data_IF_138726216101
#
_entry.id   IF_138726216101
#
_cell.length_a   1.000
_cell.length_b   1.000
_cell.length_c   1.000
_cell.angle_alpha   90.00
_cell.angle_beta   90.00
_cell.angle_gamma   90.00
#
_symmetry.space_group_name_H-M   'P 1'
#
loop_
_entity.id
_entity.type
_entity.pdbx_description
1 polymer ?
#
# COMPACT_ATOMS: atom_id res chain seq x y z
N UNK A 1 12.81 -15.37 4.51
CA UNK A 1 11.42 -14.86 4.64
C UNK A 1 11.49 -14.60 5.94
N UNK A 2 10.74 -13.32 5.74
CA UNK A 2 10.11 -12.26 6.78
C UNK A 2 9.18 -13.34 8.27
N UNK A 3 9.16 -13.40 9.14
CA UNK A 3 7.61 -13.78 9.93
C UNK A 3 6.92 -13.12 10.05
N UNK A 4 5.61 -13.19 9.52
CA UNK A 4 4.50 -12.83 9.85
C UNK A 4 4.07 -12.22 11.21
N UNK A 5 3.73 -11.03 11.63
CA UNK A 5 3.60 -9.99 12.93
C UNK A 5 2.24 -9.75 12.46
N UNK A 6 1.63 -9.58 13.68
CA UNK A 6 0.41 -8.70 13.64
C UNK A 6 0.65 -7.09 14.57
N UNK A 7 1.07 -6.08 13.64
CA UNK A 7 1.44 -4.76 13.77
C UNK A 7 0.07 -4.04 14.41
N UNK A 8 -0.90 -4.14 14.19
CA UNK A 8 -2.23 -3.37 14.96
C UNK A 8 -3.67 -3.98 14.88
N UNK A 9 -4.14 -3.53 15.85
CA UNK A 9 -5.31 -4.38 16.03
C UNK A 9 -6.26 -3.37 16.75
N UNK A 10 -7.32 -3.24 16.30
CA UNK A 10 -9.22 -3.02 16.97
C UNK A 10 -10.07 -3.53 17.49
N UNK A 11 -11.23 -3.06 18.25
CA UNK A 11 -12.26 -4.18 18.27
C UNK A 11 -12.76 -4.45 16.93
N UNK A 12 -12.91 -3.97 15.65
CA UNK A 12 -13.23 -3.95 14.21
C UNK A 12 -12.00 -4.78 13.05
N UNK A 13 -10.70 -4.74 13.32
CA UNK A 13 -9.83 -4.80 12.38
C UNK A 13 -8.75 -5.10 12.87
N UNK A 14 -7.97 -6.06 12.14
CA UNK A 14 -6.25 -6.13 12.58
C UNK A 14 -5.59 -6.47 11.52
N UNK A 15 -4.01 -5.82 11.81
CA UNK A 15 -3.32 -5.60 10.65
C UNK A 15 -2.12 -6.47 10.79
N UNK A 16 -1.61 -7.20 9.76
CA UNK A 16 -0.55 -8.21 9.91
C UNK A 16 0.03 -7.75 8.56
N UNK A 17 1.57 -7.91 8.73
CA UNK A 17 3.10 -7.54 8.09
C UNK A 17 3.56 -8.54 8.11
N UNK A 18 4.56 -8.79 6.98
CA UNK A 18 5.40 -9.72 6.03
C UNK A 18 6.59 -8.61 5.74
N UNK A 19 7.59 -9.13 5.77
CA UNK A 19 8.69 -8.67 4.55
C UNK A 19 9.10 -9.69 3.85
N UNK A 20 9.03 -9.73 2.79
CA UNK A 20 9.52 -10.70 1.61
C UNK A 20 10.08 -9.73 0.55
N UNK A 21 10.89 -10.83 -0.25
CA UNK A 21 11.84 -10.63 -1.76
C UNK A 21 12.73 -9.98 -1.07
N UNK A 22 13.82 -9.59 -2.02
CA UNK A 22 14.98 -9.05 -2.23
C UNK A 22 15.30 -7.64 -1.79
N UNK A 23 13.91 -7.05 -1.73
CA UNK A 23 14.25 -5.64 -1.77
C UNK A 23 13.19 -5.08 -0.59
N UNK A 24 13.46 -6.24 0.55
CA UNK A 24 12.95 -6.51 2.07
C UNK A 24 11.35 -5.03 1.60
N UNK A 25 10.17 -5.75 0.86
CA UNK A 25 9.16 -5.09 0.88
C UNK A 25 8.31 -5.46 2.11
N UNK A 26 7.57 -4.54 2.19
CA UNK A 26 6.19 -4.56 3.23
C UNK A 26 4.90 -5.30 2.72
N UNK A 27 4.32 -6.37 2.63
CA UNK A 27 3.20 -6.68 2.67
C UNK A 27 2.19 -6.78 3.67
N UNK A 28 1.01 -6.21 3.44
CA UNK A 28 0.26 -5.90 4.74
C UNK A 28 -1.43 -6.58 3.93
N UNK A 29 -1.40 -7.43 5.30
CA UNK A 29 -2.92 -7.94 5.16
C UNK A 29 -4.19 -6.99 6.41
N UNK A 30 -5.00 -6.24 5.82
CA UNK A 30 -6.33 -6.15 6.79
C UNK A 30 -7.25 -7.59 6.50
N UNK A 31 -7.40 -7.29 7.98
CA UNK A 31 -8.10 -8.02 8.02
C UNK A 31 -9.62 -7.63 9.07
N UNK A 32 -10.70 -7.97 8.69
CA UNK A 32 -12.07 -7.73 9.45
C UNK A 32 -12.14 -8.84 10.60
N UNK A 33 -12.49 -8.66 11.81
CA UNK A 33 -11.94 -9.48 12.90
C UNK A 33 -13.58 -9.92 13.06
N UNK A 34 -14.57 -9.36 12.62
CA UNK A 34 -16.00 -9.99 12.72
C UNK A 34 -16.78 -11.23 12.01
N UNK A 35 -15.85 -10.92 10.56
CA UNK A 35 -16.14 -11.96 8.93
C UNK A 35 -15.17 -12.74 8.70
N UNK A 36 -14.00 -12.48 9.18
CA UNK A 36 -12.89 -13.14 9.08
C UNK A 36 -12.29 -13.12 7.55
N UNK A 37 -13.57 -11.87 7.05
CA UNK A 37 -12.06 -11.78 5.48
C UNK A 37 -11.17 -10.34 5.01
N UNK A 38 -10.52 -10.78 4.98
CA UNK A 38 -8.80 -9.91 4.35
C UNK A 38 -9.03 -9.73 3.11
N UNK A 39 -8.16 -8.53 2.89
CA UNK A 39 -7.31 -7.64 1.84
C UNK A 39 -5.92 -7.76 1.96
N UNK A 40 -5.50 -7.95 1.04
CA UNK A 40 -3.45 -7.81 0.76
C UNK A 40 -3.44 -7.03 0.06
N UNK A 41 -2.07 -6.40 0.27
CA UNK A 41 -1.67 -5.28 -0.54
C UNK A 41 -0.81 -5.45 -0.84
N UNK A 42 0.09 -5.91 -1.94
CA UNK A 42 1.22 -5.57 -2.64
C UNK A 42 1.48 -7.44 -2.33
N UNK A 43 0.69 -8.27 -3.97
CA UNK A 43 1.16 -9.28 -3.99
C UNK A 43 3.22 -9.40 -4.32
N UNK A 44 3.72 -8.83 -3.78
CA UNK A 44 5.25 -8.98 -3.72
C UNK A 44 5.95 -9.42 -4.61
N UNK A 45 6.31 -10.92 -3.21
CA UNK A 45 7.21 -11.74 -3.76
C UNK A 45 6.85 -13.27 -3.02
N UNK A 46 7.38 -14.41 -3.07
CA UNK A 46 7.87 -15.37 -1.94
C UNK A 46 6.22 -15.41 -2.42
N UNK A 47 5.64 -16.00 -3.35
CA UNK A 47 4.10 -16.17 -3.60
C UNK A 47 4.13 -17.74 -2.48
N UNK A 48 4.60 -18.59 -2.55
CA UNK A 48 4.21 -19.82 -1.55
C UNK A 48 3.72 -19.50 -0.31
N UNK A 49 4.69 -18.40 0.45
CA UNK A 49 4.67 -18.05 1.68
C UNK A 49 3.40 -16.91 1.52
N UNK A 50 2.87 -16.24 0.49
CA UNK A 50 1.92 -14.68 0.62
C UNK A 50 0.36 -15.97 0.44
N UNK A 51 0.80 -17.40 -0.64
CA UNK A 51 -0.66 -17.99 -0.40
C UNK A 51 -0.75 -19.31 0.94
N UNK A 52 0.04 -19.21 1.44
CA UNK A 52 -0.08 -19.57 3.29
C UNK A 52 -0.70 -18.63 3.77
N UNK A 53 0.03 -17.66 3.76
CA UNK A 53 -0.64 -16.40 4.48
C UNK A 53 -2.32 -15.92 4.12
N UNK A 54 -2.93 -15.99 3.22
CA UNK A 54 -4.02 -15.66 2.41
C UNK A 54 -4.72 -16.61 2.53
N UNK A 55 -4.65 -18.13 2.72
CA UNK A 55 -5.35 -18.99 3.47
C UNK A 55 -5.80 -18.90 4.60
N UNK A 56 -4.85 -18.83 5.57
CA UNK A 56 -4.94 -18.49 6.69
C UNK A 56 -5.74 -17.55 7.47
N UNK A 57 -5.71 -16.32 6.58
CA UNK A 57 -6.00 -15.04 7.02
C UNK A 57 -7.55 -14.76 6.78
N UNK A 58 -8.05 -15.56 5.33
CA UNK A 58 -9.18 -15.00 4.74
C UNK A 58 -9.20 -14.49 3.45
N UNK A 59 -8.00 -13.89 2.83
CA UNK A 59 -7.72 -13.07 1.73
C UNK A 59 -8.08 -13.61 0.47
N UNK A 60 -8.87 -12.78 0.07
CA UNK A 60 -10.18 -12.83 -1.25
C UNK A 60 -9.72 -11.87 -2.33
N UNK A 61 -8.91 -10.98 -1.49
CA UNK A 61 -8.72 -10.10 -2.83
C UNK A 61 -6.88 -9.60 -2.33
N UNK A 62 -6.85 -8.84 -3.54
CA UNK A 62 -5.23 -7.99 -3.24
C UNK A 62 -5.63 -7.11 -4.32
N UNK A 63 -5.06 -5.52 -3.17
CA UNK A 63 -4.78 -4.35 -4.02
C UNK A 63 -3.34 -4.22 -4.20
N UNK A 64 -2.87 -3.48 -5.53
CA UNK A 64 -1.33 -3.28 -5.74
C UNK A 64 -1.45 -1.45 -5.40
N UNK A 65 -0.30 -1.41 -4.80
CA UNK A 65 0.15 0.20 -4.19
C UNK A 65 0.18 0.83 -5.55
N UNK A 66 1.04 -0.06 -6.06
CA UNK A 66 1.56 0.36 -7.98
C UNK A 66 2.25 -1.04 -8.49
N UNK A 67 2.25 -0.69 -9.49
CA UNK A 67 2.84 -1.50 -10.78
C UNK A 67 4.50 -2.13 -11.04
N UNK A 68 5.39 -1.55 -9.84
CA UNK A 68 6.88 -1.55 -9.94
C UNK A 68 7.21 -3.34 -9.80
N UNK A 69 7.98 -3.83 -10.73
CA UNK A 69 8.43 -5.11 -10.30
C UNK A 69 8.62 -5.54 -9.31
N UNK A 70 9.08 -5.25 -8.16
CA UNK A 70 9.22 -5.85 -6.86
C UNK A 70 7.52 -6.06 -6.03
N UNK A 71 6.97 -5.27 -6.41
CA UNK A 71 5.27 -5.29 -6.01
C UNK A 71 4.52 -6.09 -6.68
N UNK A 72 4.85 -6.90 -7.29
CA UNK A 72 4.09 -7.29 -8.34
C UNK A 72 4.22 -9.00 -8.70
N UNK A 73 5.53 -9.55 -8.09
CA UNK A 73 5.97 -10.57 -8.65
C UNK A 73 5.23 -11.68 -8.24
N UNK A 74 4.30 -11.72 -7.44
CA UNK A 74 3.49 -13.21 -6.83
C UNK A 74 1.85 -12.70 -7.12
N UNK A 75 1.65 -11.76 -8.38
CA UNK A 75 0.40 -11.61 -8.72
C UNK A 75 0.15 -12.47 -9.51
N UNK A 76 0.55 -13.52 -10.75
CA UNK A 76 0.38 -14.42 -11.36
C UNK A 76 -0.38 -15.90 -10.32
N UNK A 77 0.34 -16.14 -9.26
CA UNK A 77 0.22 -17.35 -8.72
C UNK A 77 -1.03 -17.11 -7.55
N UNK A 78 -1.21 -15.27 -7.06
CA UNK A 78 -2.42 -15.31 -6.38
C UNK A 78 -3.50 -15.14 -7.14
N UNK A 79 -3.45 -15.18 -8.17
CA UNK A 79 -4.74 -15.28 -9.10
C UNK A 79 -4.77 -16.51 -9.55
N UNK A 80 -3.76 -17.61 -10.19
CA UNK A 80 -3.85 -18.66 -10.25
C UNK A 80 -4.88 -19.62 -9.27
N UNK A 81 -4.63 -19.02 -7.78
CA UNK A 81 -5.51 -19.61 -6.76
C UNK A 81 -6.42 -18.87 -6.14
N UNK A 82 -6.96 -18.10 -7.70
CA UNK A 82 -8.23 -17.53 -7.61
C UNK A 82 -8.91 -16.56 -6.21
N UNK A 83 -7.49 -15.57 -6.38
CA UNK A 83 -7.84 -14.10 -5.57
C UNK A 83 -7.64 -13.44 -6.63
N UNK A 84 -8.76 -12.22 -6.28
CA UNK A 84 -8.63 -11.32 -7.41
C UNK A 84 -7.39 -10.19 -7.18
N UNK A 85 -6.95 -9.81 -8.27
CA UNK A 85 -6.03 -8.62 -8.03
C UNK A 85 -6.49 -7.30 -8.69
N UNK A 86 -6.55 -5.85 -8.01
CA UNK A 86 -7.06 -4.96 -8.49
C UNK A 86 -5.61 -3.99 -8.29
N UNK A 87 -5.36 -2.53 -9.12
CA UNK A 87 -4.50 -1.87 -9.51
C UNK A 87 -5.02 -0.71 -10.41
N UNK A 88 -4.33 0.53 -10.06
CA UNK A 88 -4.80 1.37 -11.27
C UNK A 88 -5.03 1.43 -12.82
N UNK A 89 -5.01 1.95 -13.61
CA UNK A 89 -5.38 2.02 -14.81
C UNK A 89 -4.51 3.04 -15.59
N UNK A 90 -3.83 3.46 -14.80
CA UNK A 90 -2.29 4.05 -15.40
C UNK A 90 -1.01 2.68 -15.41
N UNK A 91 -1.33 2.37 -14.04
CA UNK A 91 -0.12 1.14 -14.07
C UNK A 91 -0.34 -0.24 -14.52
N UNK A 92 -1.59 -0.19 -14.78
CA UNK A 92 -2.23 -2.28 -14.67
C UNK A 92 -1.27 -2.25 -15.85
N UNK A 93 -0.87 -1.47 -16.93
CA UNK A 93 0.24 -1.93 -18.17
C UNK A 93 1.73 -2.59 -17.55
N UNK A 94 2.05 -2.42 -16.25
CA UNK A 94 2.78 -2.38 -15.55
C UNK A 94 3.48 -4.33 -15.23
N UNK A 95 1.67 -5.04 -14.63
CA UNK A 95 1.22 -5.90 -14.10
C UNK A 95 1.37 -7.20 -15.26
N UNK A 96 1.82 -8.56 -15.10
CA UNK A 96 1.63 -9.53 -16.01
C UNK A 96 -0.23 -9.55 -16.09
N UNK A 97 -1.47 -9.36 -15.33
CA UNK A 97 -2.38 -9.78 -15.38
C UNK A 97 -2.74 -9.21 -14.26
N UNK A 98 -4.22 -8.67 -14.06
CA UNK A 98 -5.07 -8.19 -12.98
C UNK A 98 -6.54 -8.46 -13.70
N UNK A 99 -7.59 -8.09 -12.54
CA UNK A 99 -8.90 -8.57 -12.50
C UNK A 99 -10.01 -6.76 -12.87
N UNK A 100 -9.27 -5.90 -11.56
CA UNK A 100 -10.11 -4.85 -11.25
C UNK A 100 -9.60 -3.56 -11.78
N UNK A 101 -9.67 -2.43 -11.88
CA UNK A 101 -9.37 -0.84 -11.84
C UNK A 101 -9.85 -0.15 -10.82
N UNK A 102 -8.45 0.19 -9.93
CA UNK A 102 -8.48 1.13 -8.96
C UNK A 102 -8.84 2.46 -9.24
N UNK A 103 -10.06 3.22 -8.34
CA UNK A 103 -9.81 4.37 -8.73
C UNK A 103 -9.83 5.63 -7.38
N UNK A 104 -9.80 7.03 -7.51
CA UNK A 104 -9.44 7.96 -6.50
C UNK A 104 -10.84 7.64 -5.86
N UNK A 105 -10.63 7.94 -4.41
CA UNK A 105 -11.79 8.13 -3.63
C UNK A 105 -12.87 6.99 -3.38
N UNK A 106 -12.11 5.98 -4.05
CA UNK A 106 -13.13 4.90 -4.23
C UNK A 106 -12.92 4.18 -2.95
N UNK A 107 -14.40 3.62 -2.70
CA UNK A 107 -14.38 2.74 -1.21
C UNK A 107 -14.78 1.41 -1.38
N UNK A 108 -13.57 0.53 -1.13
CA UNK A 108 -13.79 -0.84 -1.11
C UNK A 108 -14.33 -1.57 -0.04
N UNK A 109 -14.51 -2.83 0.15
CA UNK A 109 -14.86 -3.70 1.72
C UNK A 109 -14.76 -4.29 1.76
N UNK A 110 -13.83 -5.11 2.79
CA UNK A 110 -13.50 -6.22 3.78
C UNK A 110 -14.08 -6.38 5.00
N UNK A 111 -15.42 -7.26 4.61
CA UNK A 111 -16.02 -7.99 5.54
C UNK A 111 -17.60 -6.30 5.87
N UNK A 112 -17.12 -6.35 7.26
CA UNK A 112 -17.51 -5.12 7.37
C UNK A 112 -16.41 -3.00 7.99
N UNK A 113 -15.34 -3.60 7.12
CA UNK A 113 -14.48 -2.75 7.04
C UNK A 113 -14.77 -1.94 5.91
N UNK A 114 -14.43 -0.52 6.06
CA UNK A 114 -14.16 0.08 4.77
C UNK A 114 -12.71 0.54 4.56
N UNK A 115 -12.30 0.49 3.25
CA UNK A 115 -11.13 0.89 2.92
C UNK A 115 -11.18 2.14 2.16
N UNK A 116 -10.57 3.14 2.19
CA UNK A 116 -10.68 4.10 1.02
C UNK A 116 -9.32 3.99 0.01
N UNK A 117 -9.22 4.80 -0.89
CA UNK A 117 -8.01 4.75 -1.63
C UNK A 117 -8.27 6.25 -1.96
N UNK A 118 -6.61 6.14 -2.30
CA UNK A 118 -5.79 7.93 -2.52
C UNK A 118 -5.19 7.66 -3.51
N UNK A 119 -5.58 8.40 -4.79
CA UNK A 119 -4.51 8.82 -6.07
C UNK A 119 -3.24 9.45 -5.56
N UNK A 120 -2.29 9.47 -5.31
CA UNK A 120 -0.68 9.99 -4.93
C UNK A 120 0.51 9.75 -6.10
N UNK A 121 -0.33 9.92 -7.71
CA UNK A 121 0.75 9.66 -8.65
C UNK A 121 2.36 10.61 -8.20
N UNK A 122 3.11 9.75 -8.58
CA UNK A 122 4.54 10.89 -9.10
C UNK A 122 5.52 9.48 -8.55
N UNK A 123 5.72 8.31 -7.76
CA UNK A 123 6.59 7.59 -7.78
C UNK A 123 6.19 7.10 -9.10
N UNK A 124 4.96 6.22 -9.15
CA UNK A 124 4.89 6.12 -10.66
C UNK A 124 3.06 6.70 -11.11
N UNK A 125 2.60 7.09 -12.31
CA UNK A 125 1.62 7.35 -12.80
C UNK A 125 0.26 6.74 -12.04
N UNK A 126 0.16 5.69 -11.72
CA UNK A 126 -0.44 4.91 -10.90
C UNK A 126 -0.71 4.62 -9.36
N UNK A 127 0.22 4.94 -8.69
CA UNK A 127 0.56 5.45 -7.12
C UNK A 127 -0.48 5.83 -6.26
N UNK A 128 -1.20 4.57 -5.51
CA UNK A 128 -2.33 4.69 -4.76
C UNK A 128 -1.97 4.59 -3.41
N UNK A 129 -2.41 4.87 -2.18
CA UNK A 129 -2.42 4.34 -0.80
C UNK A 129 -3.81 4.16 -0.36
N UNK A 130 -3.87 3.46 0.75
CA UNK A 130 -5.12 3.11 1.32
C UNK A 130 -4.89 3.51 2.37
N UNK A 131 -6.55 3.44 2.91
CA UNK A 131 -6.50 3.95 4.80
C UNK A 131 -7.84 3.12 5.15
N UNK A 132 -7.94 2.71 6.83
CA UNK A 132 -9.14 2.01 6.80
C UNK A 132 -10.08 3.16 8.00
N UNK A 133 -11.00 3.39 7.10
CA UNK A 133 -12.09 4.01 7.87
C UNK A 133 -12.26 3.90 9.38
N UNK A 134 -12.28 4.75 10.22
CA UNK A 134 -11.93 4.58 12.17
C UNK A 134 -10.79 3.98 12.59
N UNK A 135 -9.59 4.21 11.49
CA UNK A 135 -8.39 3.44 11.94
C UNK A 135 -7.37 5.58 11.78
N UNK A 136 -6.28 4.82 12.44
CA UNK A 136 -5.13 5.82 12.12
C UNK A 136 -3.98 5.41 10.85
N UNK A 137 -4.41 4.26 10.26
CA UNK A 137 -3.47 3.94 9.28
C UNK A 137 -3.66 4.52 8.01
N UNK A 138 -2.30 4.58 7.56
CA UNK A 138 -2.55 4.79 5.98
C UNK A 138 -1.18 3.90 5.26
N UNK A 139 -1.76 3.32 4.52
CA UNK A 139 -0.72 2.88 4.05
C UNK A 139 -0.21 3.64 2.79
N UNK A 140 1.44 3.64 2.33
CA UNK A 140 1.61 4.34 1.20
C UNK A 140 2.10 3.75 0.11
N UNK A 141 2.62 2.57 0.06
CA UNK A 141 3.38 1.64 -0.53
C UNK A 141 4.69 2.74 -1.15
N UNK A 142 4.76 3.02 -2.16
CA UNK A 142 6.04 3.95 -1.80
C UNK A 142 6.26 5.66 -2.89
N UNK A 143 4.66 6.20 -1.25
CA UNK A 143 4.50 7.38 -1.91
C UNK A 143 5.24 8.23 -1.25
N UNK A 144 5.32 7.72 0.46
CA UNK A 144 5.93 8.98 1.97
C UNK A 144 6.52 7.55 2.37
N UNK A 145 7.95 7.99 2.89
CA UNK A 145 8.46 6.78 3.83
C UNK A 145 9.19 7.92 4.77
N UNK A 146 9.62 7.47 5.84
CA UNK A 146 10.26 7.78 7.08
C UNK A 146 11.69 8.51 6.24
N UNK A 147 11.49 9.83 6.53
CA UNK A 147 12.55 11.10 5.96
C UNK A 147 12.39 11.30 4.44
N UNK A 148 11.73 10.98 4.27
CA UNK A 148 10.81 11.69 2.63
C UNK A 148 10.46 10.69 1.47
N UNK A 149 9.82 11.93 0.36
CA UNK A 149 8.94 10.71 -0.89
C UNK A 149 9.46 9.69 -1.80
N UNK A 150 9.04 8.19 -1.96
CA UNK A 150 9.73 7.74 -3.00
C UNK A 150 10.50 8.06 -4.28
N UNK A 151 11.21 7.19 -4.79
CA UNK A 151 12.21 7.21 -5.39
C UNK A 151 11.45 7.99 -7.09
N UNK A 152 11.36 9.32 -7.24
CA UNK A 152 10.40 9.43 -8.45
C UNK A 152 11.82 9.47 -10.26
N UNK A 153 12.87 8.94 -9.71
CA UNK A 153 13.57 8.88 -10.88
C UNK A 153 13.58 7.53 -12.40
N UNK A 154 12.56 6.66 -11.73
CA UNK A 154 12.38 6.13 -12.85
C UNK A 154 11.22 6.27 -13.42
N UNK A 155 11.44 5.50 -14.66
CA UNK A 155 9.78 5.49 -15.78
C UNK A 155 8.80 5.77 -15.17
N UNK A 156 8.00 7.11 -15.59
CA UNK A 156 6.76 7.04 -15.46
C UNK A 156 6.88 8.35 -13.67
N UNK A 157 7.92 8.18 -12.86
CA UNK A 157 8.60 9.32 -12.05
C UNK A 157 7.70 10.43 -12.27
N UNK A 158 7.92 11.66 -11.41
CA UNK A 158 7.56 12.34 -11.57
C UNK A 158 7.70 13.54 -10.14
N UNK A 159 8.78 14.14 -9.52
CA UNK A 159 8.69 14.49 -8.56
C UNK A 159 7.76 15.75 -8.25
N UNK A 160 7.73 16.27 -9.26
CA UNK A 160 7.03 17.88 -8.60
C UNK A 160 4.94 17.14 -8.49
N UNK A 161 4.91 16.15 -8.66
CA UNK A 161 3.57 14.90 -8.58
C UNK A 161 3.41 14.54 -7.33
N UNK A 162 4.40 13.60 -6.94
CA UNK A 162 4.64 12.95 -5.71
C UNK A 162 4.57 14.38 -4.46
N UNK A 163 5.25 15.12 -4.11
CA UNK A 163 5.25 16.41 -3.75
C UNK A 163 4.11 16.92 -3.51
N UNK A 164 3.15 17.18 -4.72
CA UNK A 164 1.67 17.58 -4.73
C UNK A 164 0.74 16.46 -3.79
N UNK A 165 0.94 15.11 -4.16
CA UNK A 165 0.45 14.36 -3.84
C UNK A 165 0.23 14.20 -2.20
N UNK A 166 1.77 14.19 -1.70
CA UNK A 166 2.16 14.03 -0.30
C UNK A 166 1.36 15.62 0.07
N UNK A 167 1.87 15.93 0.05
CA UNK A 167 1.52 18.12 0.28
C UNK A 167 -0.54 17.72 0.44
N UNK A 168 -0.90 17.24 -0.93
CA UNK A 168 -2.30 17.60 -0.91
C UNK A 168 -3.57 16.57 -0.45
N UNK A 169 -2.76 15.42 -0.80
CA UNK A 169 -3.68 14.15 -0.30
C UNK A 169 -3.44 13.65 1.28
N UNK A 170 -1.51 13.64 1.77
CA UNK A 170 -1.81 13.26 3.09
C UNK A 170 -1.33 14.29 3.62
N UNK A 171 -0.54 14.95 3.89
CA UNK A 171 -0.56 16.17 5.10
C UNK A 171 -1.73 16.92 5.54
N UNK A 172 -2.30 17.84 4.22
CA UNK A 172 -3.56 18.39 4.49
C UNK A 172 -5.03 17.63 5.02
N UNK A 173 -4.71 16.08 4.50
CA UNK A 173 -6.12 15.36 5.10
C UNK A 173 -6.03 14.53 6.40
N UNK A 174 -4.87 14.25 6.66
CA UNK A 174 -4.46 13.02 8.00
C UNK A 174 -3.94 14.02 9.13
N UNK A 175 -4.58 13.09 10.29
CA UNK A 175 -4.12 14.07 11.75
C UNK A 175 -2.44 13.58 11.70
N UNK A 176 -1.82 14.26 11.99
CA UNK A 176 -0.55 14.08 12.90
C UNK A 176 0.17 13.15 13.52
N UNK A 177 -0.98 11.92 14.02
CA UNK A 177 -1.29 10.74 14.50
C UNK A 177 -1.17 9.88 14.10
N UNK A 178 -1.31 10.05 12.67
CA UNK A 178 -1.73 8.96 11.15
C UNK A 178 -0.64 8.02 11.35
N UNK A 179 -0.63 6.43 11.13
CA UNK A 179 0.75 6.03 11.12
C UNK A 179 0.92 5.54 9.38
N UNK A 180 2.08 5.93 9.53
CA UNK A 180 2.21 5.75 7.88
C UNK A 180 2.51 4.56 7.96
N UNK A 181 2.48 3.44 6.56
CA UNK A 181 3.09 2.40 6.64
C UNK A 181 3.23 2.68 5.47
N UNK A 182 4.71 2.60 4.80
CA UNK A 182 5.28 2.39 3.63
C UNK A 182 5.59 1.15 2.72
N UNK A 183 5.71 1.05 1.34
CA UNK A 183 6.12 -0.13 0.70
C UNK A 183 7.28 -1.02 1.04
N UNK A 184 8.14 0.27 1.98
CA UNK A 184 9.77 -0.61 2.56
C UNK A 184 9.96 -0.12 4.16
N UNK A 185 10.99 -0.79 4.66
CA UNK A 185 11.16 -0.19 5.90
C UNK A 185 10.77 0.10 6.89
N UNK A 186 10.84 0.92 7.28
CA UNK A 186 10.08 1.33 9.02
C UNK A 186 9.08 2.27 9.10
N UNK A 187 7.85 2.42 9.97
CA UNK A 187 6.77 3.23 9.67
C UNK A 187 7.15 4.23 10.26
N UNK A 188 6.36 5.43 10.20
CA UNK A 188 6.38 6.78 10.52
C UNK A 188 5.15 7.17 11.08
N UNK A 189 5.12 8.46 10.75
CA UNK A 189 4.00 9.00 11.20
C UNK A 189 3.86 10.59 10.38
N UNK A 190 2.48 10.81 9.87
CA UNK A 190 2.01 12.33 9.27
C UNK A 190 2.70 13.48 9.92
N UNK A 191 3.10 13.35 11.36
CA UNK A 191 3.43 14.66 12.30
C UNK A 191 5.37 14.25 12.24
N UNK A 192 5.42 13.23 11.95
CA UNK A 192 6.66 13.17 11.70
C UNK A 192 7.27 14.10 10.53
N UNK A 193 6.57 13.74 9.61
CA UNK A 193 7.07 14.02 7.97
C UNK A 193 6.85 15.26 7.87
N UNK A 194 5.76 15.87 7.85
CA UNK A 194 4.79 16.79 7.49
C UNK A 194 5.92 18.31 7.82
N UNK A 195 6.73 18.15 8.73
CA UNK A 195 7.34 19.28 8.76
C UNK A 195 8.85 19.19 7.65
N UNK A 196 9.13 18.53 7.25
CA UNK A 196 10.32 18.29 6.58
C UNK A 196 9.84 18.43 4.67
N UNK A 197 8.63 18.76 4.46
CA UNK A 197 8.08 18.80 3.34
C UNK A 197 9.21 19.98 2.35
N UNK A 198 9.16 20.86 3.08
CA UNK A 198 9.68 21.80 2.19
C UNK A 198 11.39 21.58 2.29
N UNK A 199 12.19 21.25 2.93
CA UNK A 199 13.31 20.14 2.77
C UNK A 199 13.69 19.23 1.54
N UNK A 200 12.46 18.46 1.85
CA UNK A 200 12.65 17.75 0.41
C UNK A 200 12.30 18.47 -1.04
N UNK A 201 11.33 19.86 -1.08
CA UNK A 201 10.98 20.54 -2.61
C UNK A 201 12.07 21.12 -2.66
N UNK A 202 13.44 21.68 -1.69
CA UNK A 202 14.95 22.67 -1.53
C UNK A 202 15.75 21.77 -2.17
N UNK A 203 15.62 20.32 -1.79
CA UNK A 203 16.85 19.10 -1.87
C UNK A 203 16.92 18.88 -3.17
N UNK A 204 14.93 18.37 -4.11
CA UNK A 204 14.88 18.28 -5.40
C UNK A 204 15.14 16.71 -5.49
N UNK A 205 15.15 16.23 -4.04
CA UNK A 205 15.65 14.69 -3.88
C UNK A 205 16.14 14.10 -4.60
#
# INVERSE_FOLDING_TARGET
MGKLEKIWSDTGAEVHQIVVGPMDNNVYVIRCRSTGEAMLIDAANEHEALLEICTNLGVNQVVETHGHWDHIQAVPAVRDAGISVAVTAADAGMLPSYDLILTDEEELTVGDLRIRTLATPGHTAGSICFTVEGTPLLFTGDTLFPGGPGNTSTAGGDFGSIITSIDRRIFAKFNPDTVVLPGHGLATTVGNEAPHLQEWVDRGW
#
